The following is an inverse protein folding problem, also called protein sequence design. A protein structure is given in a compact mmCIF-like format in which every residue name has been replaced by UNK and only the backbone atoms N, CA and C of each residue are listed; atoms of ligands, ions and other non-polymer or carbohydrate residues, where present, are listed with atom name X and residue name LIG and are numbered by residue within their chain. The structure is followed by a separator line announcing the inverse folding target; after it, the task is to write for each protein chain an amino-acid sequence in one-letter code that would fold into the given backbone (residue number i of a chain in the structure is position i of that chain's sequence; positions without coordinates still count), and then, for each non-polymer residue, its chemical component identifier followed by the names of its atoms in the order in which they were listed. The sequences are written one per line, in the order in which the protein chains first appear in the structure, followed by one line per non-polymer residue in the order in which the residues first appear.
data_IF_311776334777
#
_entry.id   IF_311776334777
#
_cell.length_a   1.000
_cell.length_b   1.000
_cell.length_c   1.000
_cell.angle_alpha   90.00
_cell.angle_beta   90.00
_cell.angle_gamma   90.00
#
_symmetry.space_group_name_H-M   'P 1'
#
loop_
_entity.id
_entity.type
_entity.pdbx_description
1 polymer ?
#
# COMPACT_ATOMS: atom_id res chain seq x y z
N UNK A 1 14.98 -11.20 -10.31
CA UNK A 1 13.74 -11.11 -9.85
C UNK A 1 12.32 -10.91 -10.93
N UNK A 2 11.09 -11.16 -10.76
CA UNK A 2 10.24 -11.09 -12.05
C UNK A 2 10.23 -9.17 -11.82
N UNK A 3 9.89 -9.01 -12.82
CA UNK A 3 9.69 -7.23 -12.99
C UNK A 3 8.72 -6.61 -11.98
N UNK A 4 7.12 -7.64 -11.82
CA UNK A 4 6.19 -7.27 -10.99
C UNK A 4 7.00 -7.28 -9.32
N UNK A 5 8.06 -8.26 -9.34
CA UNK A 5 7.87 -8.27 -6.97
C UNK A 5 8.85 -7.15 -7.27
N UNK A 6 9.27 -6.52 -8.10
CA UNK A 6 10.27 -4.85 -8.30
C UNK A 6 9.11 -3.93 -7.39
N UNK A 7 8.01 -4.09 -7.81
CA UNK A 7 7.60 -2.81 -7.15
C UNK A 7 6.40 -3.02 -6.58
N UNK A 8 6.48 -4.23 -5.24
CA UNK A 8 5.34 -4.55 -3.80
C UNK A 8 7.01 -5.23 -3.45
N UNK A 9 6.74 -4.22 -2.42
CA UNK A 9 7.70 -4.22 -1.07
C UNK A 9 6.90 -5.19 -0.60
N UNK A 10 8.21 -5.56 0.29
CA UNK A 10 7.65 -6.94 1.08
C UNK A 10 6.62 -6.61 1.87
N UNK A 11 6.62 -4.91 2.93
CA UNK A 11 5.58 -4.76 3.30
C UNK A 11 4.25 -4.31 3.23
N UNK A 12 3.76 -4.68 1.87
CA UNK A 12 2.79 -4.62 0.80
C UNK A 12 2.74 -2.97 0.39
N UNK A 13 3.66 -2.11 0.75
CA UNK A 13 3.69 -1.24 -0.07
C UNK A 13 3.82 -1.16 -1.99
N UNK A 14 3.08 -0.90 -2.55
CA UNK A 14 3.25 -0.59 -4.22
C UNK A 14 3.86 0.85 -4.17
N UNK A 15 4.93 0.05 -4.53
CA UNK A 15 6.53 1.20 -4.74
C UNK A 15 6.32 1.97 -5.90
N UNK A 16 5.19 1.98 -7.23
CA UNK A 16 5.10 2.97 -7.83
C UNK A 16 4.43 3.99 -7.51
N UNK A 17 3.54 4.04 -6.19
CA UNK A 17 2.67 5.01 -5.86
C UNK A 17 3.49 5.59 -4.72
N UNK A 18 4.92 5.30 -4.33
CA UNK A 18 5.57 5.80 -2.98
C UNK A 18 6.12 6.97 -3.44
N UNK A 19 6.24 7.92 -2.85
CA UNK A 19 6.76 9.53 -2.91
C UNK A 19 8.68 8.98 -3.48
N UNK A 20 8.98 8.19 -3.10
CA UNK A 20 10.54 7.78 -3.19
C UNK A 20 10.62 7.41 -4.91
N UNK A 21 9.92 7.01 -5.46
CA UNK A 21 10.03 6.84 -7.10
C UNK A 21 10.20 8.22 -7.67
N UNK A 22 9.33 9.17 -7.35
CA UNK A 22 9.46 10.47 -7.82
C UNK A 22 10.80 11.65 -6.87
N UNK A 23 10.81 11.58 -5.75
CA UNK A 23 11.42 12.47 -5.67
C UNK A 23 13.27 11.62 -5.85
N UNK A 24 13.22 10.46 -5.32
CA UNK A 24 14.64 10.13 -5.63
C UNK A 24 15.07 8.99 -6.20
N UNK A 25 14.34 8.95 -7.24
CA UNK A 25 14.35 8.14 -8.43
C UNK A 25 14.73 6.40 -8.00
N UNK A 26 14.02 6.36 -6.91
CA UNK A 26 13.95 5.07 -6.27
C UNK A 26 13.53 3.74 -7.32
N UNK A 27 14.48 2.95 -7.10
CA UNK A 27 13.76 1.75 -8.11
C UNK A 27 13.36 0.40 -7.08
N UNK A 28 12.30 0.81 -6.13
CA UNK A 28 11.40 -0.04 -5.83
C UNK A 28 12.33 -0.89 -4.51
N UNK A 29 11.55 -1.07 -3.28
CA UNK A 29 12.06 -1.73 -2.31
C UNK A 29 13.35 -2.70 -2.16
N UNK A 30 12.80 -4.00 -3.49
CA UNK A 30 12.93 -5.34 -3.32
C UNK A 30 14.22 -4.85 -4.43
N UNK A 31 14.49 -4.12 -5.27
CA UNK A 31 16.42 -3.70 -5.91
C UNK A 31 16.99 -3.10 -4.99
N UNK A 32 16.59 -2.12 -4.21
CA UNK A 32 17.03 -1.57 -3.33
C UNK A 32 17.37 -2.27 -2.21
N UNK A 33 16.81 -2.99 -1.50
CA UNK A 33 17.34 -4.13 -0.68
C UNK A 33 16.90 -3.03 0.72
N UNK A 34 15.35 -2.35 0.48
CA UNK A 34 14.95 -1.83 1.94
C UNK A 34 15.27 -0.24 1.89
N UNK A 35 16.79 -0.03 1.05
CA UNK A 35 17.52 1.03 1.91
C UNK A 35 16.90 2.40 0.99
N UNK A 36 16.09 3.32 0.86
CA UNK A 36 15.52 4.40 0.23
C UNK A 36 16.70 5.32 0.45
N UNK A 37 17.32 6.16 -0.76
CA UNK A 37 18.82 6.97 -1.04
C UNK A 37 19.06 6.47 0.12
N UNK A 38 20.16 7.92 0.67
CA UNK A 38 20.55 7.89 1.91
C UNK A 38 20.01 7.27 3.46
N UNK A 39 18.54 7.26 3.35
CA UNK A 39 18.25 6.80 4.98
C UNK A 39 19.05 5.48 5.14
N UNK A 40 18.68 5.20 6.51
CA UNK A 40 19.00 3.56 6.95
C UNK A 40 18.01 2.44 6.05
N UNK A 41 18.46 1.33 6.25
CA UNK A 41 17.88 0.23 5.45
C UNK A 41 16.40 0.24 6.90
N UNK A 42 15.16 -0.13 5.74
CA UNK A 42 14.07 -0.19 6.94
C UNK A 42 13.70 -1.18 7.66
N UNK A 43 13.51 -1.13 8.56
CA UNK A 43 13.16 -2.32 9.64
C UNK A 43 12.33 -3.62 9.43
N UNK A 44 11.18 -3.19 8.90
CA UNK A 44 10.04 -3.46 7.90
C UNK A 44 11.29 -4.42 7.17
N UNK A 45 11.58 -4.19 6.33
CA UNK A 45 12.34 -5.25 5.36
C UNK A 45 13.03 -6.47 5.87
N UNK A 46 14.23 -5.64 6.87
CA UNK A 46 15.21 -6.45 7.20
C UNK A 46 14.39 -7.57 8.24
N UNK A 47 13.09 -7.54 8.92
CA UNK A 47 12.67 -8.18 9.36
C UNK A 47 12.11 -8.96 8.36
N UNK A 48 11.58 -9.07 7.43
CA UNK A 48 10.96 -10.15 6.71
C UNK A 48 12.07 -10.57 5.90
N UNK A 49 12.74 -10.02 5.22
CA UNK A 49 14.41 -10.95 4.93
C UNK A 49 15.45 -11.75 5.85
N UNK A 50 15.02 -11.50 6.99
CA UNK A 50 15.42 -12.30 8.14
C UNK A 50 14.95 -13.08 8.17
N UNK A 51 13.77 -13.34 7.96
CA UNK A 51 12.67 -14.59 8.29
C UNK A 51 12.88 -15.30 7.07
N UNK A 52 13.62 -15.27 6.00
CA UNK A 52 13.30 -15.95 4.76
C UNK A 52 12.24 -15.89 4.04
N UNK A 53 11.42 -14.32 4.07
CA UNK A 53 10.08 -14.65 3.28
C UNK A 53 10.16 -13.79 2.49
N UNK A 54 9.12 -13.97 1.60
CA UNK A 54 9.06 -12.72 0.23
C UNK A 54 8.14 -11.52 0.27
N UNK A 55 7.21 -11.51 1.57
CA UNK A 55 5.86 -10.63 1.55
C UNK A 55 5.73 -10.71 3.41
N UNK A 56 5.56 -9.74 4.10
CA UNK A 56 4.83 -9.73 5.63
C UNK A 56 3.67 -10.81 5.51
N UNK A 57 2.89 -10.96 4.91
CA UNK A 57 1.86 -12.53 5.25
C UNK A 57 2.18 -13.56 5.37
N UNK A 58 3.37 -13.96 5.41
CA UNK A 58 3.99 -15.85 5.21
C UNK A 58 4.05 -15.40 6.55
N UNK A 59 4.30 -14.45 7.28
CA UNK A 59 4.87 -14.43 9.54
C UNK A 59 3.22 -15.17 9.72
N UNK A 60 3.98 -15.46 10.79
CA UNK A 60 2.22 -16.06 11.42
C UNK A 60 2.17 -15.23 12.47
N UNK A 61 2.91 -13.83 12.93
CA UNK A 61 2.57 -12.82 13.74
C UNK A 61 1.45 -11.78 12.36
N UNK A 62 1.73 -12.17 11.32
CA UNK A 62 0.45 -10.86 10.64
C UNK A 62 -0.90 -11.12 10.67
N UNK A 63 -1.05 -9.79 10.98
CA UNK A 63 -0.77 -8.42 10.70
C UNK A 63 0.00 -7.72 12.06
N UNK A 64 0.62 -7.10 12.38
CA UNK A 64 1.74 -6.74 13.47
C UNK A 64 2.01 -5.24 13.42
N UNK A 65 2.39 -4.69 14.50
CA UNK A 65 2.98 -3.49 15.11
C UNK A 65 3.56 -2.71 13.60
N UNK A 66 4.68 -3.56 13.11
CA UNK A 66 4.87 -2.66 12.58
C UNK A 66 4.39 -2.13 10.50
N UNK A 67 3.27 -2.53 10.47
CA UNK A 67 2.47 -2.76 9.38
C UNK A 67 1.11 -1.67 9.70
N UNK A 68 1.37 -1.11 11.40
CA UNK A 68 -0.32 -0.06 11.89
C UNK A 68 -0.34 1.04 10.80
N UNK A 69 -1.57 1.41 10.82
CA UNK A 69 -2.05 2.66 9.52
C UNK A 69 -1.42 4.00 10.76
N UNK A 70 -1.49 5.11 10.07
CA UNK A 70 -1.04 6.48 11.01
C UNK A 70 -1.79 7.29 10.28
N UNK A 71 -2.33 8.48 10.92
CA UNK A 71 -2.64 9.43 10.03
C UNK A 71 -1.67 10.80 10.19
N UNK A 72 -0.95 10.72 11.09
CA UNK A 72 0.12 11.93 11.41
C UNK A 72 1.71 11.74 10.69
N UNK A 73 1.49 11.45 9.34
CA UNK A 73 2.88 11.18 9.04
C UNK A 73 2.88 11.73 7.88
N UNK A 74 3.07 12.40 7.27
CA UNK A 74 2.64 13.00 5.48
C UNK A 74 3.51 12.25 4.33
N UNK A 75 4.15 11.43 4.77
CA UNK A 75 4.62 10.36 3.61
C UNK A 75 3.55 9.18 3.68
N UNK A 76 2.58 9.03 4.50
CA UNK A 76 1.89 8.07 4.98
C UNK A 76 0.87 7.36 3.86
N UNK A 77 0.19 7.95 2.68
CA UNK A 77 -0.68 7.82 2.26
C UNK A 77 -0.33 6.52 1.64
N UNK A 78 0.91 6.03 1.38
CA UNK A 78 0.84 4.16 0.86
C UNK A 78 0.91 3.38 1.86
N UNK A 79 1.86 3.81 3.07
CA UNK A 79 1.49 3.20 4.89
C UNK A 79 0.18 2.61 4.67
N UNK A 80 -0.99 3.29 4.46
CA UNK A 80 -2.43 3.10 5.43
C UNK A 80 -2.50 1.93 4.17
N UNK A 81 -1.92 1.68 3.07
CA UNK A 81 -2.81 0.54 1.81
C UNK A 81 -1.64 -0.68 2.21
N UNK A 82 -1.04 -1.04 3.08
CA UNK A 82 0.36 -1.87 3.58
C UNK A 82 -1.04 -3.15 3.23
N UNK A 83 -1.51 -3.86 4.98
CA UNK A 83 -2.31 -4.76 5.34
C UNK A 83 -3.40 -5.02 4.48
N UNK A 84 -3.78 -3.84 3.21
CA UNK A 84 -5.02 -4.33 2.05
C UNK A 84 -4.36 -5.39 1.41
N UNK A 85 -3.23 -4.49 0.38
CA UNK A 85 -2.12 -4.78 -0.51
C UNK A 85 -1.62 -6.14 -0.48
N UNK A 86 -1.35 -6.92 1.29
CA UNK A 86 -0.75 -8.18 1.46
C UNK A 86 -1.90 -8.91 1.40
N UNK A 87 -3.09 -8.48 1.84
CA UNK A 87 -3.67 -9.58 1.80
C UNK A 87 -4.13 -9.90 0.54
N UNK A 88 -4.63 -8.64 -0.32
CA UNK A 88 -4.75 -8.95 -2.21
C UNK A 88 -3.73 -9.77 -2.97
N UNK A 89 -2.64 -9.44 -2.55
CA UNK A 89 -1.81 -10.57 -3.10
C UNK A 89 -1.82 -12.16 -2.55
N UNK A 90 -2.13 -12.08 -0.99
CA UNK A 90 -2.16 -13.37 -0.34
C UNK A 90 -3.52 -14.14 -1.27
N UNK A 91 -4.60 -13.88 -1.89
CA UNK A 91 -5.68 -13.76 -1.93
C UNK A 91 -5.81 -14.02 -3.89
N UNK A 92 -4.77 -12.94 -4.41
CA UNK A 92 -4.74 -13.56 -5.96
C UNK A 92 -3.96 -13.73 -6.25
N UNK A 93 -2.72 -13.78 -5.42
CA UNK A 93 -1.32 -14.23 -6.30
C UNK A 93 -0.83 -12.44 -6.76
N UNK A 94 0.87 -12.67 -6.66
CA UNK A 94 1.55 -11.32 -7.27
C UNK A 94 0.85 -10.89 -8.46
N UNK A 95 1.06 -12.16 -9.43
CA UNK A 95 0.56 -11.98 -10.82
C UNK A 95 -0.74 -11.15 -11.12
N UNK A 96 -2.07 -11.68 -10.59
CA UNK A 96 -3.14 -11.23 -10.84
C UNK A 96 -3.08 -9.43 -10.07
N UNK A 97 -2.89 -9.78 -9.15
CA UNK A 97 -2.67 -8.39 -8.15
C UNK A 97 -1.97 -6.92 -8.25
N UNK A 98 -0.70 -7.68 -9.31
CA UNK A 98 0.05 -7.04 -9.91
C UNK A 98 -0.86 -6.06 -11.52
N UNK A 99 -1.54 -6.46 -12.04
CA UNK A 99 -2.56 -5.93 -13.17
C UNK A 99 -3.47 -4.96 -12.89
N UNK A 100 -3.81 -5.54 -11.43
CA UNK A 100 -4.87 -4.62 -10.96
C UNK A 100 -4.72 -3.38 -9.83
N UNK A 101 -3.09 -3.86 -9.43
CA UNK A 101 -2.85 -2.81 -7.73
C UNK A 101 -2.99 -0.92 -8.25
N UNK A 102 -2.79 -0.98 -9.66
CA UNK A 102 -2.35 0.42 -9.97
C UNK A 102 -3.51 1.08 -10.09
N UNK A 103 -4.66 0.79 -10.60
CA UNK A 103 -6.29 0.81 -10.40
C UNK A 103 -6.72 1.50 -8.70
N UNK A 104 -6.52 0.33 -7.89
CA UNK A 104 -6.91 0.41 -6.81
C UNK A 104 -6.00 1.27 -6.27
N UNK A 105 -4.86 1.26 -6.32
CA UNK A 105 -4.25 2.36 -5.78
C UNK A 105 -4.48 4.16 -6.25
N UNK A 106 -4.99 4.12 -7.71
CA UNK A 106 -5.79 5.43 -8.04
C UNK A 106 -7.29 5.16 -7.39
N UNK A 107 -8.34 4.62 -7.11
CA UNK A 107 -9.06 4.36 -5.85
C UNK A 107 -8.77 4.77 -5.03
N UNK A 108 -7.54 4.20 -4.25
CA UNK A 108 -7.56 4.67 -2.78
C UNK A 108 -6.80 5.96 -2.64
N UNK A 109 -6.26 7.16 -3.63
CA UNK A 109 -6.15 8.60 -3.31
C UNK A 109 -7.09 9.58 -4.09
N UNK A 110 -7.66 9.11 -5.11
CA UNK A 110 -8.67 9.33 -5.97
C UNK A 110 -9.97 9.63 -5.32
N UNK A 111 -10.54 8.56 -4.97
CA UNK A 111 -11.75 8.01 -4.94
C UNK A 111 -12.66 8.45 -4.06
N UNK A 112 -13.87 8.41 -4.36
CA UNK A 112 -14.50 8.88 -3.29
C UNK A 112 -15.58 7.66 -2.64
N UNK A 113 -16.33 7.97 -1.31
CA UNK A 113 -17.58 7.27 -1.42
C UNK A 113 -18.94 8.26 -1.69
N UNK A 114 -19.35 7.60 -2.45
CA UNK A 114 -20.68 8.34 -2.95
C UNK A 114 -21.82 8.89 -1.62
N UNK A 115 -22.37 7.24 -1.55
CA UNK A 115 -22.83 7.23 -0.17
C UNK A 115 -22.93 6.89 0.74
N UNK A 116 -22.21 5.30 1.03
CA UNK A 116 -22.78 4.81 2.50
C UNK A 116 -21.31 4.08 3.12
N UNK A 117 -20.95 3.83 4.31
CA UNK A 117 -19.27 2.74 4.27
C UNK A 117 -19.74 1.28 3.65
N UNK A 118 -18.95 0.80 3.05
CA UNK A 118 -19.31 -0.26 2.50
C UNK A 118 -19.74 -0.20 0.75
N UNK A 119 -20.14 0.57 0.10
CA UNK A 119 -20.05 1.02 -1.42
C UNK A 119 -18.13 0.80 -1.49
N UNK A 120 -18.58 0.32 -3.45
CA UNK A 120 -17.38 0.48 -4.02
C UNK A 120 -16.84 2.20 -4.11
N UNK A 121 -15.61 2.16 -4.05
CA UNK A 121 -14.77 3.86 -4.58
C UNK A 121 -15.18 3.94 -5.78
N UNK A 122 -15.48 5.62 -5.78
CA UNK A 122 -15.72 5.89 -7.62
C UNK A 122 -14.78 7.08 -7.70
N UNK A 123 -14.18 7.33 -8.92
CA UNK A 123 -14.09 8.43 -9.20
C UNK A 123 -14.99 10.03 -9.38
N UNK A 124 -15.96 9.57 -9.43
CA UNK A 124 -17.36 10.50 -9.29
C UNK A 124 -17.61 11.41 -8.62
N UNK A 125 -17.93 12.38 -8.91
CA UNK A 125 -18.14 13.53 -8.13
C UNK A 125 -19.02 13.45 -7.14
N UNK A 126 -19.03 13.43 -5.91
CA UNK A 126 -19.86 13.60 -4.90
C UNK A 126 -20.73 14.67 -4.78
N UNK A 127 -22.26 14.48 -4.74
CA UNK A 127 -22.88 15.65 -4.69
C UNK A 127 -23.12 15.86 -3.26
N UNK A 128 -22.84 17.76 -3.36
CA UNK A 128 -22.16 17.98 -1.63
C UNK A 128 -23.25 18.24 -0.65
N UNK A 129 -25.09 17.74 -1.34
CA UNK A 129 -26.01 17.76 -0.47
C UNK A 129 -26.19 16.37 0.03
N UNK A 130 -25.08 15.36 0.02
CA UNK A 130 -25.33 13.93 0.14
C UNK A 130 -25.30 13.32 1.41
N UNK A 131 -24.33 14.53 2.22
CA UNK A 131 -24.39 14.00 3.80
C UNK A 131 -25.12 15.12 4.34
N UNK A 132 -26.33 14.97 3.93
CA UNK A 132 -27.16 16.15 5.03
C UNK A 132 -26.97 15.55 6.53
N UNK A 133 -26.81 16.58 7.48
CA UNK A 133 -27.06 16.04 8.97
C UNK A 133 -28.67 15.56 8.97
N UNK A 134 -28.46 14.51 10.06
CA UNK A 134 -29.73 13.58 10.29
C UNK A 134 -30.38 15.26 10.69
N UNK A 135 -31.75 15.58 9.91
CA UNK A 135 -32.90 16.56 11.21
C UNK A 135 -32.83 16.18 12.11
N UNK A 136 -32.30 16.73 13.11
CA UNK A 136 -32.61 16.48 14.98
C UNK A 136 -34.35 16.83 15.05
#
# INVERSE_FOLDING_TARGET
MSDKLKWHAPCGIYCKRCPGIRFYKCKGCQEQKGQVKDFPVCKTYECVTSKGYEFCYECADFPCEMLQPIVNFEIFAPHNSKVYNLIMIQKHGLEKWNEICEEKSKLYYEGKKVKYGGDPLTLEKKDPRMYKKKKE
#
